data_IF_487654456298
#
_entry.id   IF_487654456298
#
_cell.length_a   1.000
_cell.length_b   1.000
_cell.length_c   1.000
_cell.angle_alpha   90.00
_cell.angle_beta   90.00
_cell.angle_gamma   90.00
#
_symmetry.space_group_name_H-M   'P 1'
#
loop_
_entity.id
_entity.type
_entity.pdbx_description
1 polymer ?
#
# COMPACT_ATOMS: atom_id res chain seq x y z
N UNK A 1 29.88 14.50 0.03
CA UNK A 1 28.01 13.34 0.26
C UNK A 1 28.16 12.13 -0.69
N UNK A 2 27.89 12.80 -2.00
CA UNK A 2 27.64 12.01 -3.04
C UNK A 2 28.54 10.30 -2.92
N UNK A 3 30.01 10.55 -2.16
CA UNK A 3 30.65 9.54 -2.23
C UNK A 3 30.39 8.29 -1.36
N UNK A 4 29.98 9.40 0.19
CA UNK A 4 29.34 8.64 1.32
C UNK A 4 28.27 7.75 1.05
N UNK A 5 27.39 8.27 0.10
CA UNK A 5 25.72 7.80 -0.28
C UNK A 5 26.02 6.78 -1.14
N UNK A 6 27.27 6.61 -2.22
CA UNK A 6 27.63 5.31 -2.63
C UNK A 6 27.97 4.12 -1.77
N UNK A 7 28.78 4.40 -0.82
CA UNK A 7 29.00 3.80 0.00
C UNK A 7 27.86 3.10 0.77
N UNK A 8 26.71 3.52 1.05
CA UNK A 8 25.98 3.04 2.16
C UNK A 8 24.88 2.03 1.28
N UNK A 9 25.34 0.60 1.60
CA UNK A 9 24.19 -0.29 1.46
C UNK A 9 24.47 -1.40 1.87
N UNK A 10 23.59 -2.16 1.73
CA UNK A 10 23.42 -3.94 2.78
C UNK A 10 23.26 -5.01 1.56
N UNK A 11 23.75 -6.24 2.12
CA UNK A 11 23.44 -7.37 1.28
C UNK A 11 22.48 -7.59 1.75
N UNK A 12 21.47 -8.20 0.58
CA UNK A 12 20.52 -8.75 0.95
C UNK A 12 20.05 -10.66 1.14
N UNK A 13 20.23 -11.06 2.65
CA UNK A 13 20.43 -12.28 2.96
C UNK A 13 19.47 -13.04 3.60
N UNK A 14 17.81 -12.42 3.45
CA UNK A 14 16.69 -13.45 4.27
C UNK A 14 16.53 -14.13 3.21
N UNK A 15 17.40 -14.64 2.09
CA UNK A 15 16.57 -16.21 1.43
C UNK A 15 16.28 -15.30 -0.10
N UNK A 16 15.70 -16.16 -0.95
CA UNK A 16 15.68 -16.27 -2.34
C UNK A 16 14.27 -16.39 -2.49
N UNK A 17 13.86 -15.44 -3.51
CA UNK A 17 12.33 -15.61 -4.51
C UNK A 17 12.44 -16.18 -5.50
N UNK A 18 11.79 -17.49 -5.45
CA UNK A 18 12.03 -18.18 -6.20
C UNK A 18 10.31 -18.71 -7.03
N UNK A 19 9.74 -18.98 -8.33
CA UNK A 19 8.71 -19.81 -8.44
C UNK A 19 8.17 -20.74 -7.64
N UNK A 20 8.85 -22.00 -6.87
CA UNK A 20 8.75 -22.93 -6.01
C UNK A 20 8.10 -22.22 -4.18
N UNK A 21 8.99 -21.07 -3.91
CA UNK A 21 8.14 -20.35 -2.67
C UNK A 21 7.22 -19.60 -2.88
N UNK A 22 6.92 -19.22 -4.15
CA UNK A 22 5.33 -18.44 -4.40
C UNK A 22 4.28 -18.96 -4.41
N UNK A 23 3.05 -18.56 -3.48
CA UNK A 23 2.13 -19.10 -3.66
C UNK A 23 1.13 -18.57 -4.85
N UNK A 24 0.28 -19.54 -5.75
CA UNK A 24 -0.25 -18.74 -6.94
C UNK A 24 -1.06 -17.88 -6.80
N UNK A 25 -1.47 -17.65 -5.63
CA UNK A 25 -2.73 -16.68 -5.61
C UNK A 25 -1.81 -15.46 -4.87
N UNK A 26 -1.83 -14.32 -5.51
CA UNK A 26 -1.01 -13.05 -4.81
C UNK A 26 -1.86 -12.81 -3.47
N UNK A 27 -2.89 -12.78 -3.39
CA UNK A 27 -3.62 -12.28 -2.15
C UNK A 27 -3.55 -13.25 -0.71
N UNK A 28 -3.35 -14.52 -1.10
CA UNK A 28 -2.74 -15.47 -0.24
C UNK A 28 -1.22 -15.34 0.05
N UNK A 29 -0.51 -14.76 -0.57
CA UNK A 29 1.13 -14.81 -0.86
C UNK A 29 1.10 -13.30 0.01
N UNK A 30 0.49 -12.50 -0.11
CA UNK A 30 0.21 -11.16 0.52
C UNK A 30 0.18 -11.69 2.28
N UNK A 31 -0.95 -12.11 2.13
CA UNK A 31 -1.21 -12.49 3.76
C UNK A 31 -0.28 -13.52 4.37
N UNK A 32 0.25 -14.14 3.62
CA UNK A 32 1.80 -15.18 4.56
C UNK A 32 2.45 -13.72 4.89
N UNK A 33 3.54 -13.09 4.24
CA UNK A 33 4.07 -12.09 4.09
C UNK A 33 3.69 -10.81 5.41
N UNK A 34 2.71 -10.64 4.98
CA UNK A 34 2.54 -9.93 6.01
C UNK A 34 2.26 -10.20 7.26
N UNK A 35 1.66 -11.74 7.62
CA UNK A 35 1.67 -12.44 8.90
C UNK A 35 3.31 -12.07 9.81
N UNK A 36 4.02 -12.60 8.38
CA UNK A 36 5.59 -13.02 8.99
C UNK A 36 6.07 -11.26 9.17
N UNK A 37 5.60 -10.23 8.34
CA UNK A 37 5.94 -8.70 8.94
C UNK A 37 5.64 -8.58 10.25
N UNK A 38 4.27 -8.97 10.53
CA UNK A 38 3.59 -8.69 12.18
C UNK A 38 4.87 -9.30 13.12
N UNK A 39 5.01 -10.51 13.15
CA UNK A 39 5.75 -11.44 13.71
C UNK A 39 7.18 -11.08 14.03
N UNK A 40 7.64 -10.62 12.41
CA UNK A 40 9.18 -10.05 12.70
C UNK A 40 9.74 -9.01 13.12
N UNK A 41 9.01 -8.44 14.21
CA UNK A 41 9.48 -7.34 15.02
C UNK A 41 9.49 -5.89 13.62
N UNK A 42 9.15 -5.78 12.30
CA UNK A 42 8.95 -5.11 11.82
C UNK A 42 8.57 -4.22 12.06
N UNK A 43 8.57 -2.60 12.17
CA UNK A 43 8.30 -1.37 12.73
C UNK A 43 6.92 -1.04 11.83
N UNK A 44 5.73 -0.73 12.07
CA UNK A 44 4.91 -0.50 11.50
C UNK A 44 4.18 -1.22 10.32
N UNK A 45 3.88 -2.60 10.40
CA UNK A 45 4.07 -3.91 9.25
C UNK A 45 3.16 -3.43 8.14
N UNK A 46 2.18 -2.16 8.39
CA UNK A 46 0.80 -1.88 7.81
C UNK A 46 1.38 -0.58 7.51
N UNK A 47 2.54 -0.07 7.57
CA UNK A 47 2.33 1.54 6.95
C UNK A 47 2.62 0.80 5.61
N UNK A 48 2.17 1.82 4.81
CA UNK A 48 2.08 1.78 3.16
C UNK A 48 2.30 3.10 2.67
N UNK A 49 3.27 3.02 1.76
CA UNK A 49 2.92 4.63 0.62
C UNK A 49 2.31 4.28 -0.62
N UNK A 50 1.05 5.30 -0.55
CA UNK A 50 0.34 5.43 -1.50
C UNK A 50 0.67 6.68 -2.24
N UNK A 51 0.83 6.25 -3.94
CA UNK A 51 0.73 7.45 -4.83
C UNK A 51 -0.10 7.44 -5.54
N UNK A 52 -0.83 8.65 -5.46
CA UNK A 52 -1.63 9.10 -6.41
C UNK A 52 -1.08 10.38 -7.76
N UNK A 53 -1.80 10.86 -8.51
CA UNK A 53 -2.07 11.50 -9.73
C UNK A 53 -2.68 12.58 -9.86
N UNK A 54 -2.27 13.61 -9.91
CA UNK A 54 -3.36 14.99 -10.38
C UNK A 54 -3.79 14.96 -11.71
N UNK A 55 -5.21 15.61 -12.60
CA UNK A 55 -5.14 15.62 -13.34
C UNK A 55 -4.56 15.92 -14.13
N UNK A 56 -3.07 16.72 -14.03
CA UNK A 56 -2.38 17.40 -14.85
C UNK A 56 -0.95 16.81 -14.89
N UNK A 57 -1.08 15.25 -14.47
CA UNK A 57 0.14 14.79 -14.14
C UNK A 57 1.16 14.51 -13.42
N UNK A 58 0.66 15.24 -11.88
CA UNK A 58 1.51 15.20 -11.03
C UNK A 58 1.59 14.11 -10.09
N UNK A 59 2.44 13.40 -9.96
CA UNK A 59 2.10 12.24 -8.71
C UNK A 59 2.73 12.67 -7.53
N UNK A 60 2.00 12.18 -6.49
CA UNK A 60 2.02 12.72 -4.96
C UNK A 60 1.95 11.28 -4.41
N UNK A 61 2.94 11.19 -2.93
CA UNK A 61 2.65 10.35 -1.75
C UNK A 61 2.13 10.42 -0.47
N UNK A 62 2.02 9.62 0.55
CA UNK A 62 2.19 9.69 1.35
C UNK A 62 2.05 8.23 1.69
N UNK A 63 2.09 8.98 3.02
CA UNK A 63 2.16 7.21 4.07
C UNK A 63 0.62 6.80 5.28
N UNK A 64 0.28 5.64 4.66
CA UNK A 64 -1.16 5.94 5.38
C UNK A 64 -1.15 4.20 5.98
N UNK A 65 -1.73 3.89 6.60
CA UNK A 65 -1.84 2.25 7.46
C UNK A 65 -3.06 1.66 6.54
N UNK A 66 -2.56 0.38 6.33
CA UNK A 66 -3.70 -0.28 6.00
C UNK A 66 -4.44 -1.19 7.18
N UNK A 67 -5.55 -1.25 7.21
CA UNK A 67 -6.54 -1.24 7.83
C UNK A 67 -7.76 -2.35 7.27
N UNK A 68 -7.35 -3.27 6.31
CA UNK A 68 -7.61 -4.38 6.03
C UNK A 68 -7.59 -4.87 4.54
N UNK A 69 -7.44 -6.48 4.30
CA UNK A 69 -7.72 -7.20 3.31
C UNK A 69 -8.59 -7.96 3.42
N UNK A 70 -9.90 -7.45 2.07
CA UNK A 70 -11.06 -8.20 2.62
C UNK A 70 -11.60 -8.72 0.79
N UNK A 71 -11.87 -9.69 0.43
CA UNK A 71 -12.10 -10.10 -1.12
C UNK A 71 -11.63 -9.34 -2.04
N UNK A 72 -9.92 -9.66 -1.77
CA UNK A 72 -9.07 -8.30 -2.95
C UNK A 72 -9.27 -7.48 -2.79
N UNK A 73 -9.45 -6.60 -1.49
CA UNK A 73 -9.97 -5.22 -1.37
C UNK A 73 -8.69 -4.83 -0.40
N UNK A 74 -7.74 -4.04 -0.81
CA UNK A 74 -7.01 -3.43 0.33
C UNK A 74 -7.33 -2.29 0.86
N UNK A 75 -7.87 -2.13 2.00
CA UNK A 75 -8.74 -1.04 2.74
C UNK A 75 -7.81 -0.35 3.78
N UNK A 76 -7.80 1.15 3.35
CA UNK A 76 -7.40 2.75 3.89
C UNK A 76 -8.14 3.51 4.61
N UNK A 77 -7.99 4.31 5.13
CA UNK A 77 -8.50 5.87 5.44
C UNK A 77 -8.12 6.81 4.58
N UNK A 78 -8.94 7.98 4.58
CA UNK A 78 -8.50 9.16 4.23
C UNK A 78 -9.42 9.78 4.10
N UNK A 79 -9.32 11.16 4.33
CA UNK A 79 -10.02 12.76 4.55
C UNK A 79 -10.19 13.09 2.87
N UNK A 80 -11.38 12.63 2.55
CA UNK A 80 -11.85 13.67 1.14
C UNK A 80 -11.32 14.60 0.56
N UNK A 81 -11.79 15.63 1.60
CA UNK A 81 -10.99 16.97 1.69
C UNK A 81 -9.58 16.86 1.56
N UNK A 82 -8.70 16.10 1.57
CA UNK A 82 -6.95 16.17 1.43
C UNK A 82 -6.70 15.98 0.01
N UNK A 83 -5.62 16.71 -0.10
CA UNK A 83 -5.26 16.43 -1.56
C UNK A 83 -5.06 15.24 -2.02
N UNK A 84 -5.07 13.74 -1.40
CA UNK A 84 -4.82 12.59 -2.04
C UNK A 84 -6.52 12.25 -2.29
N UNK A 85 -7.49 12.88 -1.21
CA UNK A 85 -8.91 12.38 -1.42
C UNK A 85 -9.55 13.57 -2.81
N UNK A 86 -8.95 14.48 -2.89
CA UNK A 86 -9.56 15.23 -4.42
C UNK A 86 -8.53 14.41 -5.46
N UNK A 87 -7.35 13.95 -5.19
CA UNK A 87 -6.43 13.00 -6.81
C UNK A 87 -7.42 11.76 -6.63
N UNK A 88 -8.05 11.11 -6.28
CA UNK A 88 -8.68 10.07 -6.16
C UNK A 88 -9.74 10.14 -6.72
N UNK A 89 -10.79 11.54 -6.57
CA UNK A 89 -11.99 11.33 -6.76
C UNK A 89 -11.67 11.96 -8.60
N UNK A 90 -10.58 12.69 -8.84
CA UNK A 90 -10.57 13.18 -10.40
C UNK A 90 -9.46 11.94 -10.87
N UNK A 91 -8.79 11.61 -10.38
CA UNK A 91 -8.37 9.92 -10.98
C UNK A 91 -8.27 8.71 -9.53
N UNK A 92 -8.72 7.41 -9.92
CA UNK A 92 -9.14 6.52 -8.88
C UNK A 92 -7.93 5.44 -9.21
N UNK A 93 -7.11 5.86 -10.44
CA UNK A 93 -5.76 5.44 -10.42
C UNK A 93 -4.35 5.51 -9.63
N UNK A 94 -4.02 3.89 -8.72
CA UNK A 94 -3.22 4.36 -7.59
C UNK A 94 -2.40 3.17 -7.76
N UNK A 95 -0.98 3.45 -6.71
CA UNK A 95 -0.32 2.02 -6.44
C UNK A 95 -0.04 2.45 -4.73
N UNK A 96 0.10 0.98 -4.27
CA UNK A 96 0.78 0.79 -2.74
C UNK A 96 1.75 0.39 -2.81
N UNK A 97 2.63 0.72 -2.11
CA UNK A 97 4.04 0.19 -1.65
C UNK A 97 4.17 -0.07 -0.69
N UNK A 98 4.72 -1.53 0.31
CA UNK A 98 5.01 -2.31 1.36
C UNK A 98 6.73 -2.12 1.24
N UNK A 99 7.37 -1.81 2.16
CA UNK A 99 8.86 -2.19 2.41
C UNK A 99 9.02 -3.05 3.72
N UNK A 100 9.20 -3.75 3.93
CA UNK A 100 9.94 -4.00 5.28
C UNK A 100 11.07 -4.32 5.06
N UNK A 101 11.49 -3.87 5.73
CA UNK A 101 13.02 -3.93 5.62
C UNK A 101 14.00 -4.88 6.34
N UNK A 102 13.41 -5.42 7.69
CA UNK A 102 13.98 -6.73 8.24
C UNK A 102 14.14 -8.25 7.87
N UNK A 103 13.00 -7.98 7.06
CA UNK A 103 12.65 -9.44 5.77
C UNK A 103 13.15 -9.24 4.92
N UNK A 104 13.41 -7.87 4.52
CA UNK A 104 14.25 -7.58 3.00
C UNK A 104 12.94 -8.00 2.04
N UNK A 105 11.96 -7.58 2.16
CA UNK A 105 11.04 -7.66 1.34
C UNK A 105 10.10 -6.38 0.92
N UNK A 106 9.67 -6.62 -0.12
CA UNK A 106 8.78 -4.93 -0.86
C UNK A 106 8.03 -5.57 -1.75
N UNK A 107 6.46 -4.88 -2.00
CA UNK A 107 5.44 -5.50 -2.57
C UNK A 107 4.90 -3.94 -3.08
N UNK A 108 4.56 -4.03 -4.31
CA UNK A 108 3.87 -3.16 -5.42
C UNK A 108 2.71 -3.48 -5.49
N UNK A 109 1.74 -2.45 -5.32
CA UNK A 109 0.29 -3.18 -5.83
C UNK A 109 -0.48 -1.99 -6.53
N UNK A 110 -0.89 -1.81 -7.33
CA UNK A 110 -1.29 -1.32 -8.28
C UNK A 110 -2.73 -1.78 -8.81
N UNK A 111 -3.95 -0.54 -8.50
CA UNK A 111 -5.30 -0.55 -8.88
C UNK A 111 -6.44 0.39 -8.76
N UNK A 112 -7.26 0.14 -8.79
CA UNK A 112 -8.18 1.33 -8.45
C UNK A 112 -8.90 2.07 -7.33
N UNK A 113 -8.69 3.20 -6.49
CA UNK A 113 -9.69 3.51 -5.93
C UNK A 113 -11.06 3.85 -5.82
N UNK A 114 -12.19 3.38 -5.15
CA UNK A 114 -13.26 3.84 -4.57
C UNK A 114 -13.57 3.62 -3.16
N UNK A 115 -14.92 4.07 -2.85
CA UNK A 115 -15.18 4.18 -1.68
C UNK A 115 -16.16 2.83 -1.22
N UNK A 116 -15.53 2.36 0.13
CA UNK A 116 -16.49 1.36 0.60
C UNK A 116 -18.07 1.71 0.32
N UNK A 117 -19.03 0.53 0.10
CA UNK A 117 -20.61 0.36 1.03
C UNK A 117 -20.91 1.64 1.70
N UNK A 118 -21.94 1.96 1.37
CA UNK A 118 -22.32 3.03 2.48
C UNK A 118 -22.26 2.20 3.79
N UNK A 119 -22.49 1.16 3.90
CA UNK A 119 -22.82 -0.05 5.17
C UNK A 119 -21.48 -0.21 6.21
N UNK A 120 -20.73 -0.04 5.20
CA UNK A 120 -19.39 0.09 6.00
C UNK A 120 -18.32 1.04 6.24
N UNK A 121 -19.44 2.00 5.28
CA UNK A 121 -18.52 3.43 5.19
C UNK A 121 -17.99 4.20 6.11
N UNK A 122 -18.89 4.55 7.09
CA UNK A 122 -18.20 5.55 7.65
C UNK A 122 -17.13 5.42 8.65
N UNK A 123 -16.52 4.06 7.40
CA UNK A 123 -15.43 3.62 7.81
C UNK A 123 -14.15 4.02 7.14
N UNK A 124 -14.33 3.40 5.49
CA UNK A 124 -13.15 3.48 4.63
C UNK A 124 -13.28 3.06 3.60
N UNK A 125 -12.47 3.21 2.65
CA UNK A 125 -12.08 3.08 1.22
C UNK A 125 -12.01 1.63 1.07
N UNK A 126 -11.92 0.60 -0.04
CA UNK A 126 -11.58 -0.62 -0.27
C UNK A 126 -10.76 -0.63 -1.44
N UNK A 127 -9.64 -1.59 -1.63
CA UNK A 127 -8.69 -1.50 -2.86
C UNK A 127 -8.94 -2.65 -3.40
N UNK A 128 -8.68 -3.28 -4.25
CA UNK A 128 -8.46 -4.11 -5.21
C UNK A 128 -7.23 -4.15 -6.28
N UNK A 129 -6.55 -4.80 -6.07
CA UNK A 129 -5.45 -5.07 -7.26
C UNK A 129 -5.86 -5.24 -8.15
N UNK A 130 -5.30 -4.97 -9.40
CA UNK A 130 -5.34 -5.50 -10.79
C UNK A 130 -6.57 -4.74 -11.61
N UNK A 131 -7.68 -4.99 -11.50
CA UNK A 131 -9.08 -4.87 -11.90
C UNK A 131 -9.88 -4.50 -10.90
N UNK A 132 -9.18 -3.79 -9.59
CA UNK A 132 -9.88 -3.59 -8.25
C UNK A 132 -9.38 -2.47 -8.31
N UNK A 133 -10.04 -1.99 -7.12
CA UNK A 133 -10.27 -0.82 -6.14
C UNK A 133 -9.73 -0.81 -5.32
N UNK A 134 -9.63 0.34 -4.75
CA UNK A 134 -9.07 0.83 -3.48
C UNK A 134 -10.20 1.61 -3.40
N UNK A 135 -10.50 1.76 -2.13
CA UNK A 135 -11.25 3.05 -1.58
C UNK A 135 -10.35 3.69 -0.58
N UNK A 136 -10.34 4.79 0.16
CA UNK A 136 -10.59 5.30 1.18
C UNK A 136 -11.90 6.02 2.23
N UNK A 137 -11.34 5.72 3.58
CA UNK A 137 -11.81 6.94 4.63
C UNK A 137 -11.36 7.91 4.40
N UNK A 138 -12.50 9.17 5.19
CA UNK A 138 -12.06 10.21 5.39
C UNK A 138 -11.64 10.26 6.82
N UNK A 139 -10.57 10.92 7.27
CA UNK A 139 -9.85 10.97 8.26
C UNK A 139 -8.88 12.29 8.00
N UNK A 140 -8.90 13.06 8.98
CA UNK A 140 -8.18 14.59 9.28
C UNK A 140 -6.75 14.26 9.03
N UNK A 141 -6.11 13.31 8.01
CA UNK A 141 -4.23 13.28 8.05
C UNK A 141 -4.86 13.95 5.96
N UNK A 142 -3.30 14.41 6.18
CA UNK A 142 -2.72 15.23 4.91
C UNK A 142 -3.55 15.99 4.38
N UNK A 143 -3.87 16.91 4.87
CA UNK A 143 -4.43 18.38 4.36
C UNK A 143 -3.63 19.15 3.42
#
# INVERSE_FOLDING_TARGET
MKSQLFDIRREYKKGRLTPGNLNDNPFEQFDHWLNDAIHSDEYEPTAMTVATVSTDGHPSTRTVLLKGVENGRFIFFTNYESRKGRQLTANPYISLSFVWHKLERQIHIEGKAERCAPADSDAYFASRPYKSKIGARISPQSH
#
